data_IF_885156471422
#
_entry.id   IF_885156471422
#
_cell.length_a   1.000
_cell.length_b   1.000
_cell.length_c   1.000
_cell.angle_alpha   90.00
_cell.angle_beta   90.00
_cell.angle_gamma   90.00
#
_symmetry.space_group_name_H-M   'P 1'
#
loop_
_entity.id
_entity.type
_entity.pdbx_description
1 polymer ?
#
# COMPACT_ATOMS: atom_id res chain seq x y z
N UNK A 1 18.25 -36.54 8.97
CA UNK A 1 18.56 -35.61 8.49
C UNK A 1 17.90 -34.50 7.30
N UNK A 2 16.65 -34.17 7.46
CA UNK A 2 15.38 -33.68 6.93
C UNK A 2 15.31 -32.46 6.43
N UNK A 3 16.27 -31.37 6.44
CA UNK A 3 15.84 -29.92 6.67
C UNK A 3 16.78 -29.25 5.61
N UNK A 4 16.07 -29.45 4.31
CA UNK A 4 16.92 -28.19 2.97
C UNK A 4 15.59 -28.37 1.81
N UNK A 5 14.53 -28.98 2.19
CA UNK A 5 13.83 -28.77 1.25
C UNK A 5 13.27 -27.71 0.42
N UNK A 6 13.45 -26.25 1.91
CA UNK A 6 12.49 -25.01 1.04
C UNK A 6 13.74 -24.34 0.50
N UNK A 7 15.03 -24.29 0.95
CA UNK A 7 16.35 -23.98 0.39
C UNK A 7 16.45 -24.85 -1.39
N UNK A 8 16.20 -26.21 -1.40
CA UNK A 8 16.27 -26.94 -2.68
C UNK A 8 14.94 -26.35 -3.90
N UNK A 9 13.80 -25.95 -3.08
CA UNK A 9 12.97 -25.27 -3.33
C UNK A 9 13.30 -23.47 -4.19
N UNK A 10 14.14 -23.14 -3.07
CA UNK A 10 14.15 -21.81 -4.09
C UNK A 10 15.88 -21.69 -4.96
N UNK A 11 15.97 -22.76 -4.53
CA UNK A 11 17.45 -22.80 -6.08
C UNK A 11 16.69 -23.21 -7.09
N UNK A 12 15.74 -23.73 -7.03
CA UNK A 12 15.32 -24.42 -8.63
C UNK A 12 15.09 -22.94 -8.87
N UNK A 13 14.12 -21.94 -8.11
CA UNK A 13 13.10 -21.01 -9.05
C UNK A 13 14.77 -19.70 -9.09
N UNK A 14 15.38 -19.70 -8.30
CA UNK A 14 17.06 -19.02 -8.58
C UNK A 14 17.65 -19.34 -9.63
N UNK A 15 17.57 -20.56 -9.69
CA UNK A 15 18.34 -20.80 -11.50
C UNK A 15 17.92 -20.46 -12.64
N UNK A 16 15.99 -20.53 -12.33
CA UNK A 16 14.99 -20.25 -13.11
C UNK A 16 14.83 -21.75 -14.15
N UNK A 17 15.21 -23.27 -13.40
CA UNK A 17 14.60 -24.29 -13.82
C UNK A 17 12.71 -24.58 -13.89
N UNK A 18 12.71 -23.76 -12.54
CA UNK A 18 11.05 -23.87 -12.02
C UNK A 18 10.31 -22.50 -11.72
N UNK A 19 9.60 -22.17 -12.68
CA UNK A 19 8.43 -20.89 -12.36
C UNK A 19 7.82 -20.74 -10.86
N UNK A 20 8.10 -19.46 -10.04
CA UNK A 20 7.57 -19.56 -8.68
C UNK A 20 5.96 -19.88 -8.72
N UNK A 21 5.24 -19.92 -9.86
CA UNK A 21 3.74 -20.06 -10.15
C UNK A 21 3.66 -21.09 -9.93
N UNK A 22 4.21 -22.57 -10.92
CA UNK A 22 4.23 -23.54 -10.55
C UNK A 22 5.01 -24.63 -8.86
N UNK A 23 5.90 -23.75 -8.46
CA UNK A 23 6.47 -23.78 -6.92
C UNK A 23 5.38 -23.78 -6.10
N UNK A 24 4.69 -22.44 -6.53
CA UNK A 24 3.23 -21.95 -5.39
C UNK A 24 2.17 -22.71 -5.38
N UNK A 25 1.94 -23.42 -6.73
CA UNK A 25 0.77 -24.40 -6.63
C UNK A 25 1.38 -25.53 -6.41
N UNK A 26 2.28 -26.27 -6.44
CA UNK A 26 2.51 -27.71 -5.98
C UNK A 26 3.04 -27.53 -4.35
N UNK A 27 3.65 -26.73 -3.73
CA UNK A 27 4.03 -26.85 -2.18
C UNK A 27 3.19 -25.75 -1.33
N UNK A 28 1.78 -25.28 -2.02
CA UNK A 28 1.48 -23.99 -0.99
C UNK A 28 0.45 -24.70 0.22
N UNK A 29 0.05 -26.02 0.31
CA UNK A 29 0.00 -26.24 1.92
C UNK A 29 1.14 -25.86 2.55
N UNK A 30 2.46 -26.54 2.00
CA UNK A 30 3.69 -26.22 3.27
C UNK A 30 4.59 -24.62 3.32
N UNK A 31 3.84 -23.78 2.17
CA UNK A 31 4.83 -22.80 2.59
C UNK A 31 3.62 -21.82 3.05
N UNK A 32 2.20 -22.06 2.97
CA UNK A 32 1.45 -21.01 3.95
C UNK A 32 1.74 -21.90 5.43
N UNK A 33 1.88 -22.47 5.98
CA UNK A 33 2.79 -23.16 7.19
C UNK A 33 4.09 -22.85 7.78
N UNK A 34 4.33 -21.73 8.80
CA UNK A 34 5.73 -21.26 8.89
C UNK A 34 6.32 -22.07 9.97
N UNK A 35 5.48 -23.52 10.37
CA UNK A 35 6.43 -24.45 11.21
C UNK A 35 7.38 -25.07 10.67
N UNK A 36 7.37 -24.85 9.10
CA UNK A 36 7.89 -26.17 8.17
C UNK A 36 9.61 -25.23 8.13
N UNK A 37 9.69 -24.10 8.52
CA UNK A 37 11.17 -23.08 8.58
C UNK A 37 11.90 -23.24 9.88
N UNK A 38 13.03 -24.20 9.97
CA UNK A 38 13.69 -24.40 11.24
C UNK A 38 14.88 -23.73 11.19
N UNK A 39 15.39 -23.65 10.65
CA UNK A 39 16.95 -23.41 10.00
C UNK A 39 16.88 -22.05 9.59
N UNK A 40 17.97 -21.18 9.71
CA UNK A 40 18.31 -20.27 8.75
C UNK A 40 17.93 -19.94 7.56
N UNK A 41 18.78 -20.57 6.95
CA UNK A 41 18.14 -20.84 5.12
C UNK A 41 16.91 -21.37 4.82
N UNK A 42 16.40 -21.90 5.74
CA UNK A 42 14.86 -22.36 5.30
C UNK A 42 13.99 -20.91 5.41
N UNK A 43 14.47 -20.13 6.60
CA UNK A 43 13.47 -19.12 7.13
C UNK A 43 13.25 -18.43 5.85
N UNK A 44 14.93 -17.98 5.47
CA UNK A 44 15.03 -17.21 4.50
C UNK A 44 14.72 -17.29 2.99
N UNK A 45 14.98 -18.65 2.72
CA UNK A 45 13.92 -19.23 1.35
C UNK A 45 12.48 -18.83 1.42
N UNK A 46 11.70 -19.38 2.71
CA UNK A 46 10.05 -19.23 3.05
C UNK A 46 9.88 -17.35 2.57
N UNK A 47 10.82 -16.75 3.44
CA UNK A 47 10.36 -15.54 2.96
C UNK A 47 10.81 -14.88 1.63
N UNK A 48 11.69 -15.07 1.08
CA UNK A 48 11.87 -15.23 -0.28
C UNK A 48 10.82 -15.88 -1.28
N UNK A 49 10.30 -16.86 -1.24
CA UNK A 49 9.26 -17.59 -1.90
C UNK A 49 7.88 -16.93 -1.83
N UNK A 50 7.41 -16.35 -1.02
CA UNK A 50 6.68 -15.40 -0.39
C UNK A 50 6.68 -14.39 -1.48
N UNK A 51 7.60 -13.51 -1.37
CA UNK A 51 8.11 -12.34 -1.63
C UNK A 51 7.79 -12.39 -3.19
N UNK A 52 8.65 -13.13 -3.79
CA UNK A 52 8.66 -13.37 -5.44
C UNK A 52 7.47 -13.80 -5.49
N UNK A 53 6.66 -14.92 -5.13
CA UNK A 53 5.33 -15.09 -5.79
C UNK A 53 4.45 -13.72 -5.42
N UNK A 54 4.62 -13.19 -4.71
CA UNK A 54 3.98 -11.41 -4.56
C UNK A 54 4.02 -11.18 -5.56
N UNK A 55 5.49 -10.77 -6.51
CA UNK A 55 5.68 -10.30 -7.32
C UNK A 55 5.19 -10.90 -8.51
N UNK A 56 5.11 -12.07 -8.68
CA UNK A 56 4.39 -12.47 -10.29
C UNK A 56 3.04 -11.99 -10.13
N UNK A 57 2.13 -12.58 -9.11
CA UNK A 57 0.95 -12.25 -8.77
C UNK A 57 0.30 -10.59 -8.97
N UNK A 58 1.08 -9.55 -8.91
CA UNK A 58 1.47 -8.53 -9.35
C UNK A 58 1.47 -7.94 -11.02
N UNK A 59 2.97 -8.56 -11.30
CA UNK A 59 3.11 -8.51 -12.86
C UNK A 59 1.90 -9.07 -13.31
N UNK A 60 0.95 -10.34 -13.02
CA UNK A 60 -0.19 -10.84 -13.61
C UNK A 60 -1.33 -10.23 -13.14
N UNK A 61 -1.28 -8.94 -12.57
CA UNK A 61 -2.73 -8.06 -12.55
C UNK A 61 -3.46 -8.58 -11.00
N UNK A 62 -2.80 -9.53 -10.42
CA UNK A 62 -3.39 -10.28 -9.11
C UNK A 62 -2.95 -8.92 -8.12
N UNK A 63 -3.20 -8.10 -7.94
CA UNK A 63 -3.05 -6.60 -7.08
C UNK A 63 -3.50 -7.28 -5.87
N UNK A 64 -4.26 -7.45 -5.30
CA UNK A 64 -5.04 -7.72 -4.28
C UNK A 64 -4.34 -8.79 -3.39
N UNK A 65 -4.07 -9.78 -4.37
CA UNK A 65 -3.42 -11.18 -3.57
C UNK A 65 -2.27 -10.90 -3.60
N UNK A 66 -1.16 -10.36 -4.45
CA UNK A 66 0.21 -9.85 -4.11
C UNK A 66 0.30 -9.02 -2.91
N UNK A 67 -0.51 -8.01 -2.53
CA UNK A 67 -0.86 -7.13 -1.31
C UNK A 67 -0.57 -8.35 0.13
N UNK A 68 -1.59 -9.56 -0.03
CA UNK A 68 -1.58 -10.74 0.84
C UNK A 68 -0.56 -11.17 1.28
N UNK A 69 0.06 -11.61 -0.18
CA UNK A 69 1.80 -12.46 -0.17
C UNK A 69 2.53 -11.48 0.52
N UNK A 70 2.67 -9.84 0.50
CA UNK A 70 3.99 -9.20 1.05
C UNK A 70 3.22 -9.06 1.94
N UNK A 71 2.10 -8.93 3.26
CA UNK A 71 1.67 -8.82 4.21
C UNK A 71 1.97 -10.38 5.03
N UNK A 72 1.67 -11.47 4.37
CA UNK A 72 2.65 -12.69 4.85
C UNK A 72 3.83 -12.78 4.78
N UNK A 73 4.53 -12.41 4.33
CA UNK A 73 5.96 -12.29 4.16
C UNK A 73 6.40 -11.82 5.12
N UNK A 74 6.22 -10.09 5.23
CA UNK A 74 6.77 -9.21 6.17
C UNK A 74 6.31 -10.14 8.14
N UNK A 75 5.16 -10.54 8.27
CA UNK A 75 4.62 -11.25 9.36
C UNK A 75 5.50 -12.51 9.32
N UNK A 76 6.42 -13.19 8.46
CA UNK A 76 6.91 -14.02 8.52
C UNK A 76 8.37 -13.78 9.05
N UNK A 77 8.93 -12.74 8.16
CA UNK A 77 9.85 -12.15 8.78
C UNK A 77 10.22 -11.34 10.34
N UNK A 78 9.18 -10.82 10.26
CA UNK A 78 9.19 -10.39 11.87
C UNK A 78 8.88 -11.39 13.20
N UNK A 79 8.62 -12.73 12.19
CA UNK A 79 8.40 -13.52 13.26
C UNK A 79 9.74 -14.13 13.57
N UNK A 80 10.83 -14.00 12.94
CA UNK A 80 12.05 -14.29 12.75
C UNK A 80 13.02 -13.29 13.05
N UNK A 81 12.31 -12.16 13.55
CA UNK A 81 12.92 -10.99 14.49
C UNK A 81 14.28 -11.81 15.38
N UNK A 82 15.32 -11.50 15.20
CA UNK A 82 16.54 -12.17 16.16
C UNK A 82 17.18 -13.14 16.08
N UNK A 83 16.56 -13.76 14.90
CA UNK A 83 17.08 -15.71 14.35
C UNK A 83 17.73 -15.02 13.21
N UNK A 84 17.38 -14.22 12.47
CA UNK A 84 18.87 -13.93 10.88
C UNK A 84 19.59 -12.50 11.74
N UNK A 85 20.54 -12.91 10.93
CA UNK A 85 21.30 -11.63 10.33
C UNK A 85 21.00 -10.30 10.43
N UNK A 86 21.61 -9.45 11.07
CA UNK A 86 20.58 -7.91 11.22
C UNK A 86 20.50 -7.57 9.97
N UNK A 87 21.87 -7.78 9.33
CA UNK A 87 21.89 -6.82 8.01
C UNK A 87 21.02 -7.56 6.84
N UNK A 88 20.74 -8.74 6.71
CA UNK A 88 19.80 -9.83 6.08
C UNK A 88 18.13 -9.44 6.68
N UNK A 89 18.29 -9.41 8.00
CA UNK A 89 16.58 -8.73 8.42
C UNK A 89 16.77 -7.78 7.45
N UNK A 90 17.44 -6.28 7.68
CA UNK A 90 17.17 -5.05 7.08
C UNK A 90 17.14 -5.14 5.66
N UNK A 91 17.81 -5.62 5.23
CA UNK A 91 17.53 -5.74 3.71
C UNK A 91 16.50 -6.39 2.49
N UNK A 92 15.81 -7.51 3.87
CA UNK A 92 14.35 -8.15 3.27
C UNK A 92 13.52 -7.42 4.03
N UNK A 93 12.81 -6.99 4.53
CA UNK A 93 12.73 -5.89 5.44
C UNK A 93 12.61 -4.72 4.30
N UNK A 94 13.38 -4.01 4.15
CA UNK A 94 13.58 -3.52 3.12
C UNK A 94 12.83 -3.22 1.63
N UNK A 95 13.32 -4.92 0.93
CA UNK A 95 12.65 -5.07 0.08
C UNK A 95 11.31 -5.32 -0.28
N UNK A 96 10.69 -5.70 0.90
CA UNK A 96 9.42 -6.41 0.91
C UNK A 96 8.48 -5.02 1.24
N UNK A 97 9.09 -4.61 1.91
CA UNK A 97 7.84 -2.97 2.43
C UNK A 97 8.00 -1.76 1.00
N UNK A 98 9.21 -1.98 -0.04
CA UNK A 98 9.02 -1.47 -1.23
C UNK A 98 8.38 -1.60 -2.35
N UNK A 99 8.36 -3.04 -2.25
CA UNK A 99 7.18 -4.02 -3.49
C UNK A 99 5.24 -3.29 -2.61
N UNK A 100 5.36 -4.19 -1.58
CA UNK A 100 4.14 -3.72 -0.74
C UNK A 100 3.72 -2.20 -0.99
N UNK A 101 4.21 -1.40 -0.61
CA UNK A 101 4.44 0.46 -1.24
C UNK A 101 3.64 0.34 -2.37
N UNK A 102 4.59 -0.04 -3.74
CA UNK A 102 3.74 0.07 -4.92
C UNK A 102 2.54 -0.85 -5.12
N UNK A 103 2.04 -2.18 -4.09
CA UNK A 103 1.06 -2.83 -4.78
C UNK A 103 0.15 -1.44 -3.74
N UNK A 104 0.40 -1.52 -3.05
CA UNK A 104 -0.58 -0.29 -2.21
C UNK A 104 -0.97 1.19 -3.16
N UNK A 105 -0.16 1.44 -3.45
CA UNK A 105 -0.09 2.62 -4.65
C UNK A 105 -1.59 2.52 -5.64
N UNK A 106 -1.01 1.18 -6.37
CA UNK A 106 -1.62 0.22 -7.56
C UNK A 106 -2.93 0.27 -7.18
N UNK A 107 -3.34 -0.54 -5.57
CA UNK A 107 -4.91 -0.48 -4.92
C UNK A 107 -5.51 1.01 -4.92
N UNK A 108 -4.73 1.84 -4.81
CA UNK A 108 -5.17 3.23 -4.34
C UNK A 108 -5.50 2.84 -2.39
N UNK A 109 -4.79 2.18 -2.46
CA UNK A 109 -5.00 1.79 -0.56
C UNK A 109 -3.94 2.80 -0.22
N UNK A 110 -4.03 3.72 0.10
CA UNK A 110 -3.56 5.16 0.28
C UNK A 110 -2.85 5.01 1.87
N UNK A 111 -3.61 4.10 2.74
CA UNK A 111 -3.62 4.68 4.30
C UNK A 111 -2.91 3.64 4.61
N UNK A 112 -2.36 2.35 3.85
CA UNK A 112 -1.80 1.38 4.20
C UNK A 112 -0.43 1.88 3.43
N UNK A 113 -0.66 2.04 2.14
CA UNK A 113 0.35 2.73 1.83
C UNK A 113 1.38 3.71 2.84
N UNK A 114 0.92 4.85 2.59
CA UNK A 114 0.93 5.89 3.98
C UNK A 114 1.98 4.63 5.03
N UNK A 115 1.44 4.13 5.83
CA UNK A 115 2.06 3.64 6.78
C UNK A 115 3.26 2.45 6.86
N UNK A 116 3.25 1.69 5.59
CA UNK A 116 3.98 1.00 4.72
C UNK A 116 5.49 2.41 4.69
N UNK A 117 5.37 3.02 3.80
CA UNK A 117 6.67 4.32 3.58
C UNK A 117 6.70 4.97 4.79
N UNK A 118 5.87 5.10 5.28
CA UNK A 118 6.55 5.74 7.10
C UNK A 118 7.14 4.68 7.70
N UNK A 119 7.45 3.05 7.75
CA UNK A 119 8.22 2.78 7.99
C UNK A 119 9.47 2.40 7.24
N UNK A 120 9.61 2.68 6.00
CA UNK A 120 10.63 2.83 4.86
C UNK A 120 11.16 3.71 5.20
N UNK A 121 10.49 5.06 5.78
CA UNK A 121 11.76 6.29 6.01
C UNK A 121 12.31 6.27 7.35
N UNK A 122 12.26 5.15 8.42
CA UNK A 122 12.50 5.24 9.44
C UNK A 122 13.82 4.30 9.51
N UNK A 123 13.67 3.33 8.21
CA UNK A 123 14.78 2.36 7.99
C UNK A 123 16.03 2.77 7.50
N UNK A 124 15.43 4.11 6.05
CA UNK A 124 16.28 4.66 5.70
C UNK A 124 16.14 6.27 5.10
N UNK A 125 16.20 6.91 6.60
CA UNK A 125 15.76 8.21 6.50
C UNK A 125 16.80 9.38 5.23
N UNK A 126 17.33 9.01 4.75
CA UNK A 126 18.10 9.63 3.72
C UNK A 126 17.46 9.66 2.48
N UNK A 127 16.60 8.37 2.41
CA UNK A 127 16.28 8.21 0.41
C UNK A 127 15.10 9.06 0.30
N UNK A 128 15.03 10.65 -0.20
CA UNK A 128 14.16 11.17 -0.86
C UNK A 128 12.84 10.93 -1.43
N UNK A 129 13.06 9.63 -1.96
CA UNK A 129 12.10 8.77 -2.72
C UNK A 129 10.91 8.31 -2.16
N UNK A 130 10.73 8.16 -0.84
CA UNK A 130 10.08 7.55 0.30
C UNK A 130 9.53 8.25 0.97
N UNK A 131 10.12 9.73 0.87
CA UNK A 131 9.50 10.87 1.57
C UNK A 131 8.34 11.30 0.03
N UNK A 132 8.70 11.30 -0.57
CA UNK A 132 8.04 11.83 -1.61
C UNK A 132 6.85 11.03 -2.01
N UNK A 133 6.99 9.54 -2.02
CA UNK A 133 6.00 8.73 -2.39
C UNK A 133 5.23 8.52 -0.82
N UNK A 134 5.33 8.67 0.41
CA UNK A 134 5.15 9.06 1.41
C UNK A 134 4.23 10.26 1.20
N UNK A 135 4.63 11.39 0.82
CA UNK A 135 3.27 12.43 0.90
C UNK A 135 2.26 12.01 -0.52
N UNK A 136 2.49 11.36 -1.44
CA UNK A 136 1.99 11.35 -2.57
C UNK A 136 0.87 10.37 -1.98
N UNK A 137 0.88 9.23 -1.11
CA UNK A 137 -0.22 8.61 -0.39
C UNK A 137 -1.24 9.20 0.75
N UNK A 138 -0.33 10.15 1.17
CA UNK A 138 -0.97 11.25 2.09
C UNK A 138 -1.82 12.22 1.70
N UNK A 139 -1.63 12.22 0.10
CA UNK A 139 -2.05 13.37 -0.63
C UNK A 139 -3.41 13.02 -1.29
N UNK A 140 -3.02 11.31 -1.87
CA UNK A 140 -4.19 10.55 -2.25
C UNK A 140 -4.96 10.21 -1.52
N UNK A 141 -5.19 9.73 0.02
CA UNK A 141 -5.68 9.82 1.17
C UNK A 141 -6.74 10.98 1.17
N UNK A 142 -6.31 12.19 1.16
CA UNK A 142 -6.94 13.78 1.40
C UNK A 142 -8.26 14.20 0.16
N UNK A 143 -7.56 13.36 -0.76
CA UNK A 143 -8.32 13.73 -2.02
C UNK A 143 -9.34 12.44 -2.50
N UNK A 144 -9.58 11.55 -2.04
CA UNK A 144 -10.63 10.52 -1.84
C UNK A 144 -11.39 10.53 -0.46
N UNK A 145 -11.41 11.48 0.78
CA UNK A 145 -12.12 11.79 1.37
C UNK A 145 -12.87 12.83 0.98
N UNK A 146 -12.13 13.98 0.24
CA UNK A 146 -12.59 15.03 -0.08
C UNK A 146 -13.58 14.89 -1.48
N UNK A 147 -13.30 14.27 -2.34
CA UNK A 147 -14.07 14.07 -3.53
C UNK A 147 -15.01 13.62 -3.27
N UNK A 148 -15.77 12.76 -2.39
CA UNK A 148 -17.62 12.61 -2.64
C UNK A 148 -18.27 14.01 -1.65
N UNK A 149 -17.52 14.93 -1.18
CA UNK A 149 -18.21 15.94 -0.65
C UNK A 149 -18.42 17.23 -1.64
N UNK A 150 -17.21 17.36 -2.86
CA UNK A 150 -17.04 18.01 -3.84
C UNK A 150 -18.41 17.85 -4.55
N UNK A 151 -18.98 16.54 -4.97
CA UNK A 151 -19.83 16.00 -6.02
C UNK A 151 -21.24 16.38 -5.23
N UNK A 152 -21.75 16.46 -3.69
CA UNK A 152 -22.28 16.39 -2.83
C UNK A 152 -22.67 18.03 -3.52
N UNK A 153 -21.67 18.85 -3.08
CA UNK A 153 -21.63 20.25 -2.92
C UNK A 153 -21.81 20.63 -4.62
N UNK A 154 -21.55 19.88 -5.61
CA UNK A 154 -21.67 20.29 -6.95
C UNK A 154 -23.31 20.21 -7.29
N UNK A 155 -24.14 18.89 -7.02
CA UNK A 155 -25.37 18.75 -6.96
C UNK A 155 -26.54 19.33 -6.55
N UNK A 156 -25.71 19.68 -5.26
CA UNK A 156 -26.91 21.06 -4.30
C UNK A 156 -26.65 22.32 -5.49
N UNK A 157 -25.66 22.62 -5.64
CA UNK A 157 -26.19 23.30 -6.61
C UNK A 157 -26.43 23.92 -7.59
N UNK A 158 -26.12 22.33 -8.54
CA UNK A 158 -26.85 22.42 -9.59
C UNK A 158 -27.99 22.54 -8.96
N UNK A 159 -28.97 21.82 -8.36
CA UNK A 159 -30.64 21.80 -7.77
C UNK A 159 -31.00 23.28 -7.40
N UNK A 160 -30.01 24.13 -6.83
CA UNK A 160 -30.02 25.43 -6.82
C UNK A 160 -30.34 25.84 -8.32
N UNK A 161 -29.59 26.21 -9.07
CA UNK A 161 -29.48 26.82 -10.14
C UNK A 161 -30.77 25.99 -11.32
N UNK A 162 -31.20 25.31 -11.11
CA UNK A 162 -32.12 24.58 -12.01
C UNK A 162 -33.76 25.46 -11.24
N UNK A 163 -33.87 25.19 -10.03
CA UNK A 163 -35.01 25.91 -9.28
C UNK A 163 -34.96 27.08 -9.49
N UNK A 164 -34.24 27.69 -9.27
CA UNK A 164 -33.94 29.26 -9.62
C UNK A 164 -34.54 29.77 -11.05
N UNK A 165 -33.90 29.16 -11.89
CA UNK A 165 -33.88 29.74 -13.34
C UNK A 165 -34.76 28.93 -14.62
N UNK A 166 -35.09 27.41 -13.90
CA UNK A 166 -35.80 26.88 -14.95
C UNK A 166 -37.04 26.67 -13.99
N UNK A 167 -37.33 26.00 -12.82
CA UNK A 167 -38.59 25.07 -12.26
C UNK A 167 -38.97 26.47 -11.81
N UNK A 168 -38.82 27.71 -11.42
CA UNK A 168 -39.36 28.49 -10.48
C UNK A 168 -40.28 27.91 -9.27
N UNK A 169 -39.51 26.97 -8.92
CA UNK A 169 -40.31 26.70 -7.60
C UNK A 169 -39.14 25.98 -6.45
N UNK A 170 -39.58 26.79 -5.26
CA UNK A 170 -38.42 26.63 -3.71
C UNK A 170 -38.56 24.89 -3.80
N UNK A 171 -37.74 24.36 -3.69
CA UNK A 171 -36.68 22.73 -3.55
C UNK A 171 -36.07 22.37 -2.38
N UNK A 172 -34.82 23.37 -2.66
CA UNK A 172 -33.75 23.67 -1.39
C UNK A 172 -33.80 25.25 -0.74
N UNK A 173 -33.48 25.36 0.22
CA UNK A 173 -33.51 27.04 0.76
C UNK A 173 -32.27 26.97 -0.13
N UNK A 174 -32.10 28.76 0.01
CA UNK A 174 -30.85 29.94 -0.82
C UNK A 174 -30.17 29.73 -0.35
N UNK A 175 -29.74 29.57 1.16
CA UNK A 175 -28.91 29.33 2.37
C UNK A 175 -27.90 28.62 2.14
N UNK A 176 -28.44 27.17 1.49
CA UNK A 176 -27.23 26.21 0.92
C UNK A 176 -26.19 26.56 -0.02
N UNK A 177 -26.71 27.82 -1.13
CA UNK A 177 -25.62 27.88 -1.43
C UNK A 177 -24.72 28.54 -0.68
N UNK A 178 -24.74 29.32 0.42
CA UNK A 178 -23.60 30.16 0.81
C UNK A 178 -22.47 28.97 1.75
N UNK A 179 -23.57 28.22 2.65
CA UNK A 179 -23.23 27.24 2.99
C UNK A 179 -21.77 26.46 2.35
N UNK A 180 -22.82 26.16 1.41
CA UNK A 180 -21.78 25.42 0.29
C UNK A 180 -20.56 25.94 -0.23
N UNK A 181 -20.91 26.66 -0.58
CA UNK A 181 -19.66 27.88 -0.54
C UNK A 181 -18.42 27.97 0.26
N UNK A 182 -18.75 28.23 1.56
CA UNK A 182 -17.96 28.54 2.67
C UNK A 182 -17.35 26.59 2.99
N UNK A 183 -18.09 25.76 2.77
CA UNK A 183 -17.15 24.20 2.62
C UNK A 183 -16.28 24.17 1.44
N UNK A 184 -16.47 24.60 0.47
CA UNK A 184 -15.71 24.81 -0.54
C UNK A 184 -14.20 25.20 -0.19
N UNK A 185 -15.13 26.04 -0.03
CA UNK A 185 -13.51 27.08 0.17
C UNK A 185 -12.45 26.57 1.64
N UNK A 186 -13.03 26.06 2.37
CA UNK A 186 -12.53 25.17 3.79
C UNK A 186 -12.14 23.68 3.21
N UNK A 187 -12.57 23.41 1.99
CA UNK A 187 -11.81 22.14 1.54
C UNK A 187 -10.79 22.43 0.57
N UNK A 188 -10.69 23.55 -0.27
CA UNK A 188 -9.91 23.70 -1.06
C UNK A 188 -8.84 24.08 -0.06
N UNK A 189 -8.33 24.93 1.19
CA UNK A 189 -7.42 25.01 1.66
C UNK A 189 -6.98 23.57 2.33
N UNK A 190 -8.01 22.63 2.98
CA UNK A 190 -7.39 21.47 2.85
C UNK A 190 -6.51 20.92 2.36
N UNK A 191 -7.41 20.95 0.60
CA UNK A 191 -6.68 19.97 -0.15
C UNK A 191 -4.86 20.88 -0.50
N UNK A 192 -5.18 21.80 -0.92
CA UNK A 192 -3.93 22.65 -0.83
C UNK A 192 -2.94 23.13 0.04
N UNK A 193 -3.59 24.00 0.90
CA UNK A 193 -2.39 24.36 2.04
C UNK A 193 -2.11 23.78 3.22
N UNK A 194 -2.78 22.29 3.76
CA UNK A 194 -2.19 21.66 4.80
C UNK A 194 -1.11 21.00 4.33
N UNK A 195 -1.28 20.36 2.88
CA UNK A 195 0.51 19.49 2.73
C UNK A 195 1.26 20.30 2.49
N UNK A 196 1.78 21.65 1.73
CA UNK A 196 2.53 22.17 1.79
C UNK A 196 2.99 22.80 3.03
N UNK A 197 1.94 22.99 3.99
CA UNK A 197 2.48 23.58 5.41
C UNK A 197 3.34 22.11 6.03
N UNK A 198 2.68 21.07 5.79
CA UNK A 198 3.32 19.92 6.15
C UNK A 198 4.68 19.21 5.35
N UNK A 199 4.44 19.63 4.16
CA UNK A 199 6.17 19.71 3.97
C UNK A 199 7.67 20.45 4.00
N UNK A 200 6.82 21.93 4.98
CA UNK A 200 7.97 23.03 5.19
C UNK A 200 8.00 22.28 6.89
N UNK A 201 7.31 21.70 7.56
CA UNK A 201 7.84 21.45 8.75
C UNK A 201 8.64 20.42 8.92
N UNK A 202 9.19 19.61 7.77
CA UNK A 202 10.23 18.73 7.77
C UNK A 202 11.26 18.74 6.97
N UNK A 203 11.44 20.08 6.56
CA UNK A 203 12.66 20.36 6.06
C UNK A 203 13.56 20.96 7.38
#
# INVERSE_FOLDING_TARGET
MEANKLVIIMQSVMSGEVGIDLVWQQYRKELEEPTVATTYDEMMSLIAIHYQYATYLYNEGYTADALELDNRALDILRQYKGKLEPVSYHKFLETILKHKAIVCNSLSNYNEGYKTLKELCEIEPRKDEYRIAKNHCFFGMVNKAIAPIYVIIIIIWAILVLQKWVLHVTILPSVLWEIGFWIWMVLLVIQFVVPFVARKIKR
#
